data_IF_189945838166
#
_entry.id   IF_189945838166
#
_cell.length_a   1.000
_cell.length_b   1.000
_cell.length_c   1.000
_cell.angle_alpha   90.00
_cell.angle_beta   90.00
_cell.angle_gamma   90.00
#
_symmetry.space_group_name_H-M   'P 1'
#
loop_
_entity.id
_entity.type
_entity.pdbx_description
1 polymer ?
#
# COMPACT_ATOMS: atom_id res chain seq x y z
N UNK A 1 10.37 11.56 6.25
CA UNK A 1 8.74 11.19 5.68
C UNK A 1 8.69 10.73 4.25
N UNK A 2 8.04 9.88 3.99
CA UNK A 2 8.00 8.92 2.99
C UNK A 2 6.57 8.41 2.37
N UNK A 3 6.42 8.02 1.23
CA UNK A 3 5.52 7.14 0.60
C UNK A 3 5.79 5.95 -0.37
N UNK A 4 4.51 5.40 -0.17
CA UNK A 4 5.08 3.62 -0.56
C UNK A 4 3.53 3.32 -1.25
N UNK A 5 3.78 2.53 -2.12
CA UNK A 5 2.47 2.21 -3.22
C UNK A 5 2.87 0.38 -2.90
N UNK A 6 1.21 -0.16 -3.03
CA UNK A 6 1.48 -1.91 -2.96
C UNK A 6 -0.16 -1.89 -3.89
N UNK A 7 0.43 -2.34 -4.88
CA UNK A 7 0.01 -2.55 -6.05
C UNK A 7 -0.13 -4.11 -7.04
N UNK A 8 -1.20 -4.63 -7.99
CA UNK A 8 -0.80 -5.81 -8.55
C UNK A 8 -0.54 -5.21 -10.17
N UNK A 9 -0.71 -3.68 -10.13
CA UNK A 9 -0.08 -3.30 -11.73
C UNK A 9 1.38 -3.45 -11.92
N UNK A 10 2.02 -3.81 -12.85
CA UNK A 10 3.77 -3.53 -13.45
C UNK A 10 3.73 -2.54 -13.51
N UNK A 11 2.80 -1.85 -14.72
CA UNK A 11 2.92 -0.37 -15.39
C UNK A 11 2.97 0.71 -13.94
N UNK A 12 2.17 0.43 -13.17
CA UNK A 12 2.07 1.45 -11.61
C UNK A 12 2.94 1.27 -10.76
N UNK A 13 3.66 -0.09 -10.72
CA UNK A 13 4.75 0.22 -9.94
C UNK A 13 6.36 1.03 -10.85
N UNK A 14 6.40 0.61 -11.99
CA UNK A 14 7.44 1.45 -12.44
C UNK A 14 7.19 2.85 -12.51
N UNK A 15 6.12 3.31 -12.98
CA UNK A 15 5.75 5.04 -12.67
C UNK A 15 6.09 5.40 -11.45
N UNK A 16 5.58 4.78 -10.72
CA UNK A 16 5.71 5.20 -8.94
C UNK A 16 7.40 5.24 -8.52
N UNK A 17 8.15 3.91 -9.06
CA UNK A 17 10.17 4.00 -8.95
C UNK A 17 10.18 4.98 -9.76
N UNK A 18 9.98 5.65 -11.15
CA UNK A 18 10.43 6.45 -11.78
C UNK A 18 10.20 7.97 -11.34
N UNK A 19 9.21 8.34 -10.38
CA UNK A 19 8.71 9.47 -9.42
C UNK A 19 9.54 8.95 -8.12
N UNK A 20 10.48 8.35 -7.67
CA UNK A 20 11.16 8.08 -6.75
C UNK A 20 9.79 7.70 -5.57
N UNK A 21 9.12 7.25 -5.89
CA UNK A 21 8.31 6.66 -4.98
C UNK A 21 8.42 5.08 -4.42
N UNK A 22 8.49 4.75 -3.06
CA UNK A 22 8.91 3.47 -2.70
C UNK A 22 7.58 2.91 -3.81
N UNK A 23 7.75 1.25 -4.18
CA UNK A 23 6.63 0.44 -4.80
C UNK A 23 6.92 -0.99 -5.17
N UNK A 24 5.88 -2.09 -4.32
CA UNK A 24 5.95 -2.98 -4.02
C UNK A 24 5.00 -3.95 -4.72
N UNK A 25 4.86 -4.66 -5.76
CA UNK A 25 3.94 -5.64 -6.22
C UNK A 25 3.56 -6.75 -5.50
N UNK A 26 2.40 -6.66 -5.19
CA UNK A 26 1.60 -7.73 -4.60
C UNK A 26 0.45 -8.15 -4.91
N UNK A 27 0.68 -9.64 -4.84
CA UNK A 27 -0.82 -10.59 -4.42
C UNK A 27 -0.85 -11.33 -3.84
N UNK A 28 -2.04 -12.17 -4.00
CA UNK A 28 -2.77 -12.52 -2.30
C UNK A 28 -1.24 -13.42 -1.49
N UNK A 29 -0.51 -13.61 -2.02
CA UNK A 29 0.70 -14.72 -1.20
C UNK A 29 1.55 -13.88 -0.44
N UNK A 30 2.06 -12.50 -0.56
CA UNK A 30 2.55 -11.33 -0.20
C UNK A 30 2.26 -10.24 0.27
N UNK A 31 0.82 -9.67 0.36
CA UNK A 31 0.21 -8.72 0.60
C UNK A 31 -0.17 -8.61 2.36
N UNK A 32 -0.23 -9.73 2.61
CA UNK A 32 0.34 -9.40 4.45
C UNK A 32 1.43 -9.14 4.88
N UNK A 33 2.36 -9.30 4.28
CA UNK A 33 3.95 -8.97 4.39
C UNK A 33 4.15 -7.59 4.34
N UNK A 34 4.22 -7.83 2.87
CA UNK A 34 3.92 -6.06 2.49
C UNK A 34 3.68 -4.83 3.11
N UNK A 35 1.93 -5.45 4.11
CA UNK A 35 1.43 -4.24 4.30
C UNK A 35 1.67 -4.32 5.60
N UNK A 36 2.37 -5.17 6.52
CA UNK A 36 2.70 -5.14 8.14
C UNK A 36 4.34 -4.53 7.77
N UNK A 37 4.70 -4.76 6.76
CA UNK A 37 6.31 -4.21 6.90
C UNK A 37 5.52 -2.41 6.65
N UNK A 38 4.41 -1.99 5.74
CA UNK A 38 4.68 -0.90 5.45
C UNK A 38 4.29 -0.35 6.62
N UNK A 39 3.15 -0.66 7.87
CA UNK A 39 2.54 0.32 8.51
C UNK A 39 3.25 -0.05 10.00
N UNK A 40 4.48 -0.70 10.17
CA UNK A 40 5.34 -0.78 11.19
C UNK A 40 6.57 0.03 10.31
N UNK A 41 6.78 0.55 9.71
CA UNK A 41 7.56 1.57 8.97
C UNK A 41 7.55 3.33 9.71
N UNK A 42 8.07 3.44 10.85
CA UNK A 42 7.70 4.44 11.04
C UNK A 42 7.64 5.88 10.66
N UNK A 43 8.45 6.05 9.46
CA UNK A 43 9.22 6.79 8.34
C UNK A 43 8.04 6.90 7.30
N UNK A 44 6.97 6.31 7.49
CA UNK A 44 6.16 6.24 6.33
C UNK A 44 4.39 6.93 6.40
N UNK A 45 4.61 8.00 6.07
CA UNK A 45 3.62 8.91 6.32
C UNK A 45 2.27 8.43 5.35
N UNK A 46 2.05 7.82 4.01
CA UNK A 46 1.06 7.52 3.52
C UNK A 46 1.41 6.08 2.51
N UNK A 47 0.38 5.64 2.71
CA UNK A 47 0.22 4.25 1.94
C UNK A 47 -0.29 4.14 0.98
N UNK A 48 -0.60 4.16 -0.49
CA UNK A 48 -1.29 4.08 -1.36
C UNK A 48 -1.64 3.07 -2.02
N UNK A 49 -2.68 2.34 -2.24
CA UNK A 49 -2.78 0.81 -2.32
C UNK A 49 -4.06 0.69 -3.53
N UNK A 50 -3.61 0.09 -4.90
CA UNK A 50 -4.59 0.33 -5.62
C UNK A 50 -5.76 -0.58 -5.63
N UNK A 51 -7.01 0.22 -6.11
CA UNK A 51 -8.75 -0.36 -6.03
C UNK A 51 -8.35 -2.02 -6.07
N UNK A 52 -7.73 -2.46 -7.19
CA UNK A 52 -7.59 -4.00 -7.22
C UNK A 52 -7.26 -4.87 -5.84
N UNK A 53 -5.80 -4.15 -5.84
CA UNK A 53 -5.51 -4.86 -4.36
C UNK A 53 -6.43 -4.43 -2.81
N UNK A 54 -7.02 -3.26 -2.86
CA UNK A 54 -7.50 -2.80 -1.55
C UNK A 54 -9.08 -3.93 -1.77
N UNK A 55 -9.95 -4.13 -2.77
CA UNK A 55 -11.21 -4.98 -2.93
C UNK A 55 -11.09 -5.94 -2.73
N UNK A 56 -9.24 -6.92 -2.34
CA UNK A 56 -9.02 -8.12 -2.17
C UNK A 56 -9.01 -8.39 -0.82
N UNK A 57 -8.66 -7.15 -0.01
CA UNK A 57 -8.08 -6.91 1.44
C UNK A 57 -9.04 -6.24 2.63
N UNK A 58 -10.23 -5.85 1.88
CA UNK A 58 -10.91 -4.52 2.47
C UNK A 58 -10.74 -4.95 3.92
N UNK A 59 -11.31 -6.17 4.51
CA UNK A 59 -11.02 -6.42 5.66
C UNK A 59 -10.21 -5.95 6.30
N UNK A 60 -9.21 -6.18 6.08
CA UNK A 60 -7.68 -6.47 6.30
C UNK A 60 -7.44 -4.85 6.68
N UNK A 61 -7.79 -4.25 5.78
CA UNK A 61 -7.19 -2.53 5.33
C UNK A 61 -8.33 -1.44 6.13
N UNK A 62 -9.34 -2.03 6.51
CA UNK A 62 -10.00 -1.42 6.89
C UNK A 62 -10.31 -1.49 8.52
N UNK A 63 -10.32 -2.66 8.75
CA UNK A 63 -9.69 -2.80 10.55
C UNK A 63 -8.27 -2.48 10.65
N UNK A 64 -7.73 -2.09 10.23
CA UNK A 64 -6.11 -1.49 10.32
C UNK A 64 -6.55 -0.01 10.83
N UNK A 65 -7.26 0.83 9.23
CA UNK A 65 -7.40 2.29 9.29
C UNK A 65 -8.61 2.28 10.27
N UNK A 66 -9.04 1.68 10.96
CA UNK A 66 -10.57 1.75 12.52
C UNK A 66 -8.85 1.68 13.41
N UNK A 67 -8.33 1.02 13.55
CA UNK A 67 -7.62 1.08 15.08
C UNK A 67 -6.13 1.68 15.04
N UNK A 68 -5.81 2.47 13.54
CA UNK A 68 -4.50 3.07 13.58
C UNK A 68 -4.85 4.38 12.77
N UNK A 69 -3.85 5.68 13.41
CA UNK A 69 -3.74 6.30 12.42
C UNK A 69 -2.99 7.20 11.50
N UNK A 70 -2.01 6.12 11.52
CA UNK A 70 -1.09 6.68 10.14
C UNK A 70 -0.07 4.86 10.16
N UNK A 71 0.10 4.58 9.13
CA UNK A 71 0.38 5.60 8.06
C UNK A 71 -1.31 6.01 6.79
N UNK A 72 -1.29 6.81 6.68
CA UNK A 72 -2.20 7.38 5.61
C UNK A 72 -2.62 6.80 4.97
N UNK A 73 -3.25 5.59 4.83
CA UNK A 73 -4.11 5.18 3.33
C UNK A 73 -4.64 5.74 2.45
N UNK A 74 -4.24 5.33 1.36
CA UNK A 74 -5.09 6.36 0.28
C UNK A 74 -5.48 4.90 -1.06
N UNK A 75 -6.72 5.22 -1.20
CA UNK A 75 -6.74 4.66 -2.33
C UNK A 75 -6.86 4.81 -3.24
N UNK A 76 -6.22 4.78 -4.43
CA UNK A 76 -6.00 4.94 -6.06
C UNK A 76 -6.95 3.50 -6.94
N UNK A 77 -7.81 4.55 -8.10
CA UNK A 77 -7.80 3.66 -8.86
C UNK A 77 -6.72 3.14 -10.20
N UNK A 78 -6.39 2.58 -10.57
CA UNK A 78 -4.65 1.57 -11.17
C UNK A 78 -5.19 0.94 -12.49
#
# INVERSE_FOLDING_TARGET
MKAKILTDSNSLLTMFRLGAIEASLVGDQNFEVEFKNSYKDENLAILIITRSVYNKNMNRIDNYRRDYSMPLIVIIDG
#
